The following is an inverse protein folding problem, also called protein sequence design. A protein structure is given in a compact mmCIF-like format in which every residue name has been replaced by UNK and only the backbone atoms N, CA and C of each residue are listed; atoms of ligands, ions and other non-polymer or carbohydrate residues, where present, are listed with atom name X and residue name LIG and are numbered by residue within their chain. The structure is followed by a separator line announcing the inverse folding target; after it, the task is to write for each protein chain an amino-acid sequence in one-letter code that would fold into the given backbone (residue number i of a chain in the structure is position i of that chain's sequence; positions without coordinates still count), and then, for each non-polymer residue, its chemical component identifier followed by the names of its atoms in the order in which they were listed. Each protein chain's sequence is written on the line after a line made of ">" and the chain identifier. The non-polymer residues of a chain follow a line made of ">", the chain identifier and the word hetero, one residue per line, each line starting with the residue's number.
data_IF_306118601261
#
_entry.id   IF_306118601261
#
_cell.length_a   1.000
_cell.length_b   1.000
_cell.length_c   1.000
_cell.angle_alpha   90.00
_cell.angle_beta   90.00
_cell.angle_gamma   90.00
#
_symmetry.space_group_name_H-M   'P 1'
#
loop_
_entity.id
_entity.type
_entity.pdbx_description
1 polymer ?
#
# COMPACT_ATOMS: atom_id res chain seq x y z
N UNK A 1 27.71 11.34 62.12
CA UNK A 1 28.23 11.88 61.14
C UNK A 1 27.68 11.84 59.92
N UNK A 2 27.45 12.20 59.20
CA UNK A 2 27.13 12.75 57.68
C UNK A 2 26.48 11.41 57.03
N UNK A 3 24.74 11.78 56.93
CA UNK A 3 23.95 12.65 55.82
C UNK A 3 24.46 11.86 54.17
N UNK A 4 23.14 10.81 54.21
CA UNK A 4 21.66 10.88 53.44
C UNK A 4 22.00 12.03 52.56
N UNK A 5 21.25 11.70 51.50
CA UNK A 5 20.64 12.36 49.87
C UNK A 5 21.24 13.50 49.09
N UNK A 6 20.60 12.95 48.08
CA UNK A 6 20.65 13.80 46.85
C UNK A 6 21.00 15.68 46.36
N UNK A 7 21.46 16.11 45.41
CA UNK A 7 20.46 15.97 44.59
C UNK A 7 21.76 17.21 43.14
N UNK A 8 22.14 16.76 42.07
CA UNK A 8 21.43 17.84 41.05
C UNK A 8 20.99 17.23 39.22
N UNK A 9 20.10 16.95 39.12
CA UNK A 9 19.38 17.05 37.78
C UNK A 9 20.10 18.19 36.88
N UNK A 10 20.75 17.75 35.76
CA UNK A 10 20.99 18.79 34.71
C UNK A 10 19.56 18.49 33.50
N UNK A 11 19.00 19.33 33.37
CA UNK A 11 17.57 19.24 32.32
C UNK A 11 17.94 20.19 31.41
N UNK A 12 18.76 18.89 30.10
CA UNK A 12 19.10 19.29 28.84
C UNK A 12 17.20 19.64 28.41
N UNK A 13 16.74 20.64 28.73
CA UNK A 13 15.77 20.42 26.99
C UNK A 13 16.09 20.58 25.43
N UNK A 14 15.40 19.56 25.00
CA UNK A 14 14.81 19.60 23.39
C UNK A 14 13.44 19.41 23.33
N UNK A 15 13.47 20.34 22.76
CA UNK A 15 11.79 20.51 21.75
C UNK A 15 11.64 19.67 20.59
N UNK A 16 11.94 18.92 20.31
CA UNK A 16 11.83 17.55 19.55
C UNK A 16 12.35 16.16 19.59
N UNK A 17 10.82 15.72 19.75
CA UNK A 17 9.58 15.30 18.44
C UNK A 17 8.48 14.45 19.48
N UNK A 18 7.62 15.19 19.56
CA UNK A 18 6.13 13.97 20.02
C UNK A 18 6.15 13.59 18.84
N UNK A 19 6.89 12.75 18.08
CA UNK A 19 6.11 11.49 17.19
C UNK A 19 5.64 10.59 18.21
N UNK A 20 4.92 10.51 18.79
CA UNK A 20 4.04 9.43 19.46
C UNK A 20 3.15 8.32 18.63
N UNK A 21 3.15 7.26 17.84
CA UNK A 21 2.69 6.23 17.94
C UNK A 21 2.19 6.37 16.25
N UNK A 22 2.81 6.47 15.54
CA UNK A 22 2.29 6.04 13.73
C UNK A 22 2.34 4.52 14.13
N UNK A 23 1.10 4.13 14.73
CA UNK A 23 0.82 2.49 14.70
C UNK A 23 1.31 2.08 13.04
N UNK A 24 1.78 1.19 13.22
CA UNK A 24 1.66 0.52 11.22
C UNK A 24 0.82 0.22 10.62
N UNK A 25 0.60 1.06 10.02
CA UNK A 25 -0.50 0.45 9.19
C UNK A 25 -0.49 -1.22 8.46
N UNK A 26 -0.84 -1.56 9.72
CA UNK A 26 -1.56 -3.08 9.14
C UNK A 26 -2.22 -3.39 7.90
N UNK A 27 -1.49 -3.68 6.74
CA UNK A 27 -2.15 -4.14 5.48
C UNK A 27 -3.57 -4.25 5.86
N UNK A 28 -4.45 -4.30 4.87
CA UNK A 28 -6.24 -4.91 5.30
C UNK A 28 -5.44 -6.42 4.84
N UNK A 29 -6.15 -7.32 5.28
CA UNK A 29 -5.96 -9.06 4.90
C UNK A 29 -6.54 -9.16 3.61
N UNK A 30 -6.51 -9.99 2.32
CA UNK A 30 -7.19 -10.40 1.44
C UNK A 30 -8.47 -10.05 1.76
N UNK A 31 -9.23 -11.13 2.73
CA UNK A 31 -10.71 -11.31 2.97
C UNK A 31 -11.31 -10.03 3.19
N UNK A 32 -10.37 -9.48 3.73
CA UNK A 32 -11.49 -7.46 4.30
C UNK A 32 -11.52 -7.18 3.07
N UNK A 33 -10.75 -7.13 1.86
CA UNK A 33 -10.82 -6.21 0.09
C UNK A 33 -11.01 -7.20 -0.92
N UNK A 34 -11.25 -8.22 -0.64
CA UNK A 34 -11.24 -8.85 -2.08
C UNK A 34 -12.71 -9.07 -2.83
N UNK A 35 -13.24 -8.62 -1.87
CA UNK A 35 -15.23 -8.30 -2.07
C UNK A 35 -15.59 -7.26 -2.46
N UNK A 36 -14.46 -6.38 -2.36
CA UNK A 36 -15.12 -4.69 -2.46
C UNK A 36 -14.69 -4.51 -4.05
N UNK A 37 -15.82 -3.58 -4.32
CA UNK A 37 -15.33 -2.74 -5.87
C UNK A 37 -14.65 -1.62 -6.12
N UNK A 38 -14.09 -1.13 -6.96
CA UNK A 38 -13.22 0.00 -7.10
C UNK A 38 -14.09 1.06 -5.99
N UNK A 39 -15.35 1.23 -6.79
CA UNK A 39 -16.06 2.47 -5.36
C UNK A 39 -16.03 1.99 -4.29
N UNK A 40 -16.69 1.07 -3.87
CA UNK A 40 -16.73 0.83 -2.31
C UNK A 40 -14.89 1.21 -1.89
N UNK A 41 -13.94 0.11 -2.39
CA UNK A 41 -12.63 0.62 -1.67
C UNK A 41 -12.52 1.57 -1.89
N UNK A 42 -12.91 2.93 -2.94
CA UNK A 42 -12.54 4.46 -2.35
C UNK A 42 -13.30 4.95 -1.48
N UNK A 43 -14.32 4.70 -1.41
CA UNK A 43 -15.11 5.01 0.05
C UNK A 43 -14.80 4.40 0.94
N UNK A 44 -14.49 3.42 1.41
CA UNK A 44 -13.53 2.55 2.79
C UNK A 44 -12.59 2.94 2.97
N UNK A 45 -11.58 3.16 2.08
CA UNK A 45 -10.47 4.10 2.12
C UNK A 45 -10.49 5.33 2.64
N UNK A 46 -11.87 6.20 2.72
CA UNK A 46 -12.02 7.16 3.28
C UNK A 46 -11.43 8.11 2.70
N UNK A 47 -11.29 8.13 0.84
CA UNK A 47 -10.88 8.35 -0.17
C UNK A 47 -9.58 8.55 0.11
N UNK A 48 -8.79 7.94 0.54
CA UNK A 48 -7.20 7.67 0.89
C UNK A 48 -6.59 7.29 -0.18
N UNK A 49 -5.81 7.69 -1.10
CA UNK A 49 -4.64 6.99 -2.23
C UNK A 49 -3.64 6.42 -1.30
N UNK A 50 -2.80 6.20 -0.02
CA UNK A 50 -2.52 5.33 0.63
C UNK A 50 -3.14 4.44 0.90
N UNK A 51 -4.25 4.47 1.91
CA UNK A 51 -4.98 3.45 2.02
C UNK A 51 -5.46 2.29 1.07
N UNK A 52 -6.05 2.75 -0.41
CA UNK A 52 -6.28 2.61 -1.70
C UNK A 52 -5.23 1.48 -2.38
N UNK A 53 -3.75 2.17 -2.32
CA UNK A 53 -2.55 1.10 -2.72
C UNK A 53 -2.53 0.29 -1.79
N UNK A 54 -2.06 0.54 -0.66
CA UNK A 54 -2.23 -0.70 0.58
C UNK A 54 -2.77 -2.11 0.14
N UNK A 55 -4.73 -1.88 -0.41
CA UNK A 55 -5.64 -2.69 -1.07
C UNK A 55 -4.93 -3.89 -1.94
N UNK A 56 -4.71 -2.59 -2.69
CA UNK A 56 -3.99 -2.96 -3.98
C UNK A 56 -2.91 -4.16 -3.78
N UNK A 57 -2.01 -3.58 -3.02
CA UNK A 57 -0.64 -4.27 -2.73
C UNK A 57 -1.20 -5.26 -2.48
N UNK A 58 -1.86 -5.47 -1.08
CA UNK A 58 -2.37 -6.81 -0.50
C UNK A 58 -2.72 -7.92 -1.47
N UNK A 59 -3.53 -6.95 -2.55
CA UNK A 59 -4.26 -8.23 -3.32
C UNK A 59 -3.41 -8.53 -4.60
N UNK A 60 -2.31 -7.69 -5.00
CA UNK A 60 -1.20 -8.02 -6.39
C UNK A 60 0.03 -9.27 -5.30
N UNK A 61 -0.08 -8.81 -4.43
CA UNK A 61 0.93 -10.14 -3.66
C UNK A 61 0.28 -11.14 -3.57
N UNK A 62 -0.89 -11.29 -3.10
CA UNK A 62 -1.59 -12.55 -3.47
C UNK A 62 -1.84 -13.27 -4.69
N UNK A 63 -1.82 -12.35 -5.80
CA UNK A 63 -1.98 -12.65 -7.30
C UNK A 63 -0.88 -13.45 -7.38
N UNK A 64 0.29 -12.33 -7.46
CA UNK A 64 1.76 -12.74 -7.72
C UNK A 64 2.11 -13.80 -7.26
N UNK A 65 1.80 -14.26 -6.17
CA UNK A 65 2.14 -15.26 -4.92
C UNK A 65 1.44 -16.46 -5.61
N UNK A 66 0.44 -16.55 -5.76
CA UNK A 66 -0.54 -17.81 -6.52
C UNK A 66 0.22 -17.94 -7.65
N UNK A 67 0.66 -16.98 -8.67
CA UNK A 67 1.13 -17.60 -9.74
C UNK A 67 2.74 -17.59 -9.78
N UNK A 68 3.65 -17.71 -8.43
CA UNK A 68 5.17 -17.70 -8.13
C UNK A 68 5.66 -16.43 -9.58
N UNK A 69 5.12 -15.56 -9.52
CA UNK A 69 5.39 -14.26 -10.38
C UNK A 69 6.13 -13.41 -9.28
N UNK A 70 6.91 -12.71 -9.85
CA UNK A 70 7.07 -11.41 -9.16
C UNK A 70 6.88 -10.29 -10.32
N UNK A 71 6.95 -9.50 -8.98
CA UNK A 71 6.76 -8.02 -9.90
C UNK A 71 7.86 -7.22 -9.82
N UNK A 72 8.24 -6.57 -11.46
CA UNK A 72 9.32 -6.29 -11.52
C UNK A 72 10.05 -5.12 -10.68
N UNK A 73 10.85 -4.92 -10.03
CA UNK A 73 11.82 -3.47 -9.65
C UNK A 73 12.08 -2.82 -10.06
N UNK A 74 10.85 -1.91 -10.88
CA UNK A 74 11.49 -1.09 -12.04
C UNK A 74 10.04 0.33 -11.48
N UNK A 75 10.45 1.09 -11.47
CA UNK A 75 9.58 2.56 -11.38
C UNK A 75 8.50 2.56 -12.29
N UNK A 76 9.11 2.46 -13.35
CA UNK A 76 7.91 1.95 -15.21
C UNK A 76 7.48 1.26 -14.85
N UNK A 77 7.46 0.31 -14.22
CA UNK A 77 6.17 -1.19 -14.24
C UNK A 77 5.09 -0.64 -13.51
N UNK A 78 5.84 -0.03 -12.16
CA UNK A 78 4.79 0.36 -10.87
C UNK A 78 3.80 1.44 -11.90
N UNK A 79 4.37 2.71 -12.43
CA UNK A 79 3.70 3.60 -13.15
C UNK A 79 2.70 3.47 -13.59
N UNK A 80 3.11 2.27 -14.79
CA UNK A 80 2.26 1.43 -15.77
C UNK A 80 0.97 0.70 -15.55
N UNK A 81 0.96 -0.06 -14.27
CA UNK A 81 0.32 -0.49 -12.93
C UNK A 81 -1.03 0.08 -12.48
N UNK A 82 -0.38 1.10 -11.71
CA UNK A 82 -1.44 2.18 -11.27
C UNK A 82 -1.97 2.29 -12.21
N UNK A 83 -1.43 3.09 -13.73
CA UNK A 83 -2.75 4.00 -14.71
C UNK A 83 -3.29 2.83 -15.44
N UNK A 84 -3.29 1.61 -15.39
CA UNK A 84 -3.87 0.45 -15.96
C UNK A 84 -5.30 0.66 -14.81
N UNK A 85 -4.57 0.62 -13.24
CA UNK A 85 -5.72 0.05 -12.17
C UNK A 85 -6.95 1.05 -12.39
N UNK A 86 -6.16 2.67 -12.02
CA UNK A 86 -7.31 4.03 -12.33
C UNK A 86 -8.07 3.82 -13.82
N UNK A 87 -7.45 3.26 -15.03
CA UNK A 87 -8.32 3.43 -16.13
C UNK A 87 -9.61 2.07 -16.11
N UNK A 88 -8.98 1.17 -15.22
CA UNK A 88 -9.93 -0.22 -15.15
C UNK A 88 -11.12 0.62 -14.47
N UNK A 89 -10.99 1.09 -13.07
CA UNK A 89 -11.51 1.44 -12.21
C UNK A 89 -12.72 2.40 -12.87
N UNK A 90 -12.11 3.59 -13.29
CA UNK A 90 -12.70 4.75 -14.23
C UNK A 90 -13.91 3.98 -14.93
N UNK A 91 -13.75 2.85 -15.83
CA UNK A 91 -14.19 2.45 -17.08
C UNK A 91 -15.33 1.53 -16.51
N UNK A 92 -14.90 0.82 -15.20
CA UNK A 92 -16.29 -0.25 -14.83
C UNK A 92 -15.90 0.12 -13.08
N UNK A 93 -17.21 0.82 -12.33
CA UNK A 93 -16.41 1.65 -10.97
C UNK A 93 -16.91 0.61 -10.15
N UNK A 94 -18.26 -0.20 -10.76
CA UNK A 94 -18.78 -1.37 -9.68
C UNK A 94 -18.17 -2.93 -9.67
N UNK A 95 -16.96 -3.05 -10.90
CA UNK A 95 -16.54 -4.49 -10.78
C UNK A 95 -15.40 -4.80 -9.69
N UNK A 96 -14.86 -5.45 -9.15
CA UNK A 96 -14.22 -5.91 -8.03
C UNK A 96 -13.42 -5.08 -8.37
N UNK A 97 -12.27 -5.08 -7.33
CA UNK A 97 -10.62 -4.24 -7.09
C UNK A 97 -10.03 -5.11 -7.67
N UNK A 98 -10.26 -6.44 -7.17
CA UNK A 98 -9.24 -7.86 -7.57
C UNK A 98 -9.32 -7.92 -9.02
N UNK A 99 -10.46 -7.98 -9.59
CA UNK A 99 -10.18 -8.22 -10.87
C UNK A 99 -9.74 -7.18 -11.96
N UNK A 100 -9.86 -5.81 -11.27
CA UNK A 100 -9.25 -4.74 -11.92
C UNK A 100 -7.75 -4.97 -11.63
N UNK A 101 -7.02 -5.43 -10.44
CA UNK A 101 -5.43 -5.33 -10.23
C UNK A 101 -5.22 -6.80 -11.19
N UNK A 102 -5.79 -7.66 -10.94
CA UNK A 102 -5.20 -8.86 -11.64
C UNK A 102 -5.08 -8.71 -13.70
N UNK A 103 -6.43 -7.91 -13.77
CA UNK A 103 -5.87 -7.35 -15.02
C UNK A 103 -4.64 -6.75 -15.51
N UNK A 104 -4.39 -5.26 -14.74
CA UNK A 104 -3.33 -4.65 -14.84
C UNK A 104 -2.03 -5.34 -14.05
N UNK A 105 -2.31 -6.52 -13.70
CA UNK A 105 -0.85 -6.85 -13.33
C UNK A 105 -0.04 -8.08 -14.69
N UNK A 106 -1.61 -8.72 -15.20
CA UNK A 106 -1.27 -9.41 -16.68
C UNK A 106 -0.43 -8.34 -17.53
N UNK A 107 -1.02 -7.51 -17.89
CA UNK A 107 -0.74 -6.53 -19.25
C UNK A 107 -0.03 -5.49 -18.88
N UNK A 108 0.70 -5.30 -17.62
CA UNK A 108 1.77 -5.08 -17.08
C UNK A 108 2.99 -5.95 -17.18
N UNK A 109 3.07 -6.89 -16.59
CA UNK A 109 4.02 -8.49 -17.18
C UNK A 109 4.06 -8.52 -18.03
N UNK A 110 3.39 -8.46 -18.96
CA UNK A 110 3.36 -8.70 -20.88
C UNK A 110 4.07 -7.78 -21.64
N UNK A 111 3.78 -5.97 -21.10
CA UNK A 111 4.65 -4.96 -22.16
C UNK A 111 6.25 -5.26 -21.37
N UNK A 112 6.89 -5.56 -20.31
CA UNK A 112 7.63 -5.24 -19.86
C UNK A 112 8.26 -7.14 -20.25
N UNK A 113 8.09 -7.96 -20.54
CA UNK A 113 8.45 -9.40 -21.24
C UNK A 113 8.80 -9.03 -22.70
N UNK A 114 8.20 -8.08 -23.11
CA UNK A 114 8.39 -7.78 -24.67
C UNK A 114 8.95 -6.36 -24.71
N UNK A 115 10.46 -6.69 -24.67
CA UNK A 115 11.56 -5.18 -25.13
C UNK A 115 10.96 -4.82 -26.68
N UNK A 116 10.71 -3.46 -26.57
CA UNK A 116 10.30 -2.52 -27.54
C UNK A 116 10.75 -2.46 -28.60
N UNK A 117 10.13 -3.00 -29.70
CA UNK A 117 10.79 -3.44 -31.19
C UNK A 117 11.23 -2.27 -31.83
#
# INVERSE_FOLDING_TARGET
>A
MKLIALTLSLALLSPFAAAKDAKPATLPSLQDVAHLSCTEMWLESGKSVDKFFHAVETMAGYLLQSRDETFPDQLEAGKQFGERIDVACRKAPDQLLISAVDIALRETLATIKTPAK
#
